data_IF_275650537227
#
_entry.id   IF_275650537227
#
_cell.length_a   1.000
_cell.length_b   1.000
_cell.length_c   1.000
_cell.angle_alpha   90.00
_cell.angle_beta   90.00
_cell.angle_gamma   90.00
#
_symmetry.space_group_name_H-M   'P 1'
#
loop_
_entity.id
_entity.type
_entity.pdbx_description
1 polymer ?
#
# COMPACT_ATOMS: atom_id res chain seq x y z
N UNK A 1 -0.17 -24.92 -2.29
CA UNK A 1 -0.29 -23.68 -0.86
C UNK A 1 -1.29 -22.87 -1.31
N UNK A 2 -2.46 -23.00 -1.11
CA UNK A 2 -3.77 -21.82 -1.18
C UNK A 2 -3.67 -20.80 -1.48
N UNK A 3 -4.56 -20.20 -2.63
CA UNK A 3 -5.07 -19.30 -2.77
C UNK A 3 -5.57 -17.81 -1.68
N UNK A 4 -5.28 -18.03 -0.65
CA UNK A 4 -5.48 -17.21 0.19
C UNK A 4 -4.50 -16.81 0.66
N UNK A 5 -4.38 -15.27 1.17
CA UNK A 5 -3.15 -13.88 1.57
C UNK A 5 -2.58 -15.24 3.16
N UNK A 6 -1.48 -15.81 3.35
CA UNK A 6 -0.93 -15.88 4.44
C UNK A 6 0.21 -15.22 5.03
N UNK A 7 0.61 -14.38 4.30
CA UNK A 7 1.97 -13.41 4.86
C UNK A 7 1.37 -12.26 5.66
N UNK A 8 2.12 -11.48 6.23
CA UNK A 8 1.33 -10.64 6.92
C UNK A 8 1.30 -8.97 6.31
N UNK A 9 1.83 -8.73 5.34
CA UNK A 9 1.87 -7.61 4.47
C UNK A 9 0.99 -8.42 3.25
N UNK A 10 0.91 -9.15 3.05
CA UNK A 10 -0.73 -9.80 2.30
C UNK A 10 -2.61 -9.51 2.97
N UNK A 11 -2.22 -9.74 4.11
CA UNK A 11 -3.27 -9.74 5.14
C UNK A 11 -4.00 -8.60 5.45
N UNK A 12 -2.70 -7.62 5.53
CA UNK A 12 -2.74 -5.80 5.66
C UNK A 12 -3.17 -5.24 4.44
N UNK A 13 -2.50 -5.85 3.24
CA UNK A 13 -3.06 -5.06 1.69
C UNK A 13 -4.39 -5.52 1.65
N UNK A 14 -4.77 -7.10 1.62
CA UNK A 14 -6.59 -7.33 1.30
C UNK A 14 -7.06 -6.46 2.60
N UNK A 15 -6.83 -6.12 3.51
CA UNK A 15 -7.49 -5.66 4.52
C UNK A 15 -7.90 -3.96 3.82
N UNK A 16 -6.97 -3.51 3.37
CA UNK A 16 -6.53 -2.21 3.02
C UNK A 16 -7.65 -2.13 1.86
N UNK A 17 -7.67 -2.87 1.02
CA UNK A 17 -8.45 -3.17 -0.33
C UNK A 17 -9.75 -3.09 0.02
N UNK A 18 -10.13 -4.22 1.02
CA UNK A 18 -11.50 -4.34 1.85
C UNK A 18 -12.10 -3.09 2.11
N UNK A 19 -11.34 -1.95 3.03
CA UNK A 19 -11.41 -0.82 2.92
C UNK A 19 -12.01 -0.12 2.18
N UNK A 20 -11.33 -0.23 1.09
CA UNK A 20 -11.39 0.90 -0.30
C UNK A 20 -12.53 0.06 -1.09
N UNK A 21 -13.03 -1.16 -1.58
CA UNK A 21 -14.12 -1.87 -2.86
C UNK A 21 -15.48 -1.94 -1.28
N UNK A 22 -15.44 -2.96 -0.39
CA UNK A 22 -16.30 -2.79 0.17
C UNK A 22 -17.26 -1.95 1.19
N UNK A 23 -16.24 -1.85 1.84
CA UNK A 23 -16.26 -0.55 2.93
C UNK A 23 -15.86 0.70 2.85
N UNK A 24 -16.49 1.63 1.66
CA UNK A 24 -15.48 2.72 1.27
C UNK A 24 -15.51 4.12 2.22
N UNK A 25 -16.76 3.95 3.15
CA UNK A 25 -16.94 5.02 4.26
C UNK A 25 -15.79 5.28 5.75
N UNK A 26 -15.12 3.96 5.35
CA UNK A 26 -14.15 3.38 6.61
C UNK A 26 -13.00 3.49 6.16
N UNK A 27 -12.93 3.76 5.18
CA UNK A 27 -10.97 3.77 4.42
C UNK A 27 -11.07 5.36 4.79
N UNK A 28 -9.76 5.48 4.67
CA UNK A 28 -8.73 6.86 4.41
C UNK A 28 -9.06 7.60 3.57
N UNK A 29 -9.62 6.69 2.30
CA UNK A 29 -9.94 7.55 1.23
C UNK A 29 -11.17 7.90 0.87
N UNK A 30 -12.06 8.12 2.11
CA UNK A 30 -13.17 8.30 2.39
C UNK A 30 -13.17 9.64 2.28
N UNK A 31 -14.27 10.24 1.99
CA UNK A 31 -14.45 12.22 2.32
C UNK A 31 -15.08 11.85 3.58
N UNK A 32 -14.99 11.33 4.52
CA UNK A 32 -15.36 11.09 6.38
C UNK A 32 -14.22 11.63 6.61
N UNK A 33 -14.58 12.38 7.80
CA UNK A 33 -13.27 13.06 8.96
C UNK A 33 -13.18 11.72 9.61
N UNK A 34 -11.50 11.34 9.99
CA UNK A 34 -11.12 10.88 10.47
C UNK A 34 -11.05 11.67 12.12
N UNK A 35 -10.84 10.90 13.48
CA UNK A 35 -11.52 9.54 12.87
C UNK A 35 -12.30 8.81 12.99
N UNK A 36 -12.84 7.70 12.10
CA UNK A 36 -14.29 7.65 11.91
C UNK A 36 -15.45 7.27 12.92
N UNK A 37 -16.40 7.07 12.64
CA UNK A 37 -17.74 6.89 14.04
C UNK A 37 -17.36 5.73 14.92
N UNK A 38 -17.39 5.81 16.05
CA UNK A 38 -16.98 5.11 17.03
C UNK A 38 -17.94 3.49 17.10
N UNK A 39 -19.28 3.85 16.71
CA UNK A 39 -20.10 2.47 16.30
C UNK A 39 -20.05 2.32 14.92
N UNK A 40 -20.15 1.20 14.90
CA UNK A 40 -20.74 0.45 13.38
C UNK A 40 -22.58 0.54 13.06
N UNK A 41 -22.65 1.53 12.00
CA UNK A 41 -24.12 1.84 11.61
C UNK A 41 -24.45 0.46 10.83
N UNK A 42 -25.37 0.02 11.12
CA UNK A 42 -26.13 -1.25 11.20
C UNK A 42 -26.10 -1.74 10.00
N UNK A 43 -26.06 -0.90 8.48
CA UNK A 43 -26.30 -0.72 7.12
C UNK A 43 -24.46 -0.77 6.85
N UNK A 44 -23.89 -0.67 7.84
CA UNK A 44 -22.55 -1.06 7.13
C UNK A 44 -21.92 -2.08 7.73
N UNK A 45 -22.34 -2.94 8.71
CA UNK A 45 -21.83 -3.99 9.49
C UNK A 45 -21.51 -4.90 8.73
N UNK A 46 -22.36 -5.75 7.17
CA UNK A 46 -21.95 -6.67 6.67
C UNK A 46 -20.85 -6.38 5.79
N UNK A 47 -20.19 -4.70 5.45
CA UNK A 47 -19.41 -4.87 4.29
C UNK A 47 -18.18 -4.82 5.06
N UNK A 48 -17.71 -3.60 6.33
CA UNK A 48 -16.68 -3.89 6.99
C UNK A 48 -16.34 -5.08 7.65
N UNK A 49 -17.13 -5.97 8.21
CA UNK A 49 -17.35 -7.42 8.66
C UNK A 49 -16.07 -8.18 8.66
N UNK A 50 -15.71 -8.38 7.29
CA UNK A 50 -14.16 -9.09 6.70
C UNK A 50 -13.08 -7.97 7.17
N UNK A 51 -13.10 -7.07 7.25
CA UNK A 51 -11.35 -6.20 8.24
C UNK A 51 -11.66 -6.76 9.43
N UNK A 52 -12.98 -6.92 10.15
CA UNK A 52 -13.09 -6.95 11.51
C UNK A 52 -12.85 -8.65 11.94
N UNK A 53 -12.91 -9.55 10.87
CA UNK A 53 -12.71 -11.31 11.02
C UNK A 53 -11.17 -11.01 10.86
N UNK A 54 -10.74 -10.48 10.07
CA UNK A 54 -8.68 -10.40 9.81
C UNK A 54 -7.98 -9.59 11.09
N UNK A 55 -8.93 -8.78 11.88
CA UNK A 55 -8.26 -8.45 13.15
C UNK A 55 -8.20 -9.43 13.94
N UNK A 56 -9.73 -9.73 13.96
CA UNK A 56 -9.79 -10.65 15.19
C UNK A 56 -8.69 -11.75 14.76
N UNK A 57 -8.56 -12.46 13.78
CA UNK A 57 -7.82 -13.68 13.77
C UNK A 57 -6.47 -13.66 13.90
N UNK A 58 -5.98 -12.45 13.71
CA UNK A 58 -4.42 -11.99 13.54
C UNK A 58 -4.06 -11.84 15.34
N UNK A 59 -4.68 -11.05 15.95
CA UNK A 59 -4.74 -10.82 17.54
C UNK A 59 -5.06 -12.28 17.89
N UNK A 60 -5.99 -12.75 17.70
CA UNK A 60 -6.19 -14.02 18.17
C UNK A 60 -5.18 -15.08 18.14
N UNK A 61 -4.55 -15.07 17.05
CA UNK A 61 -3.62 -16.06 16.94
C UNK A 61 -2.14 -15.62 17.31
N UNK A 62 -1.67 -14.34 17.76
CA UNK A 62 -0.82 -13.48 18.34
C UNK A 62 -0.01 -14.47 19.30
N UNK A 63 -0.89 -14.71 20.07
CA UNK A 63 0.44 -14.91 21.27
C UNK A 63 0.94 -16.30 20.78
N UNK A 64 -0.34 -17.39 20.08
CA UNK A 64 0.30 -18.73 19.75
C UNK A 64 1.94 -18.40 19.24
N UNK A 65 1.58 -17.63 17.72
CA UNK A 65 2.64 -17.61 16.76
C UNK A 65 3.68 -17.26 17.14
N UNK A 66 3.70 -15.95 17.72
CA UNK A 66 4.51 -15.02 18.29
C UNK A 66 5.65 -16.17 19.90
N UNK A 67 5.42 -16.96 19.66
CA UNK A 67 5.89 -18.16 20.81
C UNK A 67 5.39 -17.71 22.44
N UNK A 68 4.44 -16.66 22.87
CA UNK A 68 3.96 -16.28 23.71
C UNK A 68 4.85 -15.34 24.68
N UNK A 69 5.27 -14.48 23.51
CA UNK A 69 6.00 -13.14 23.65
C UNK A 69 5.39 -12.67 24.69
N UNK A 70 5.55 -11.85 25.40
CA UNK A 70 5.02 -10.51 26.09
C UNK A 70 5.73 -9.08 25.82
N UNK A 71 5.04 -8.09 25.86
CA UNK A 71 5.50 -6.66 25.77
C UNK A 71 5.79 -6.44 24.15
N UNK A 72 6.65 -5.37 23.86
CA UNK A 72 6.73 -4.87 22.28
C UNK A 72 6.88 -5.94 21.33
N UNK A 73 6.46 -6.36 20.26
CA UNK A 73 6.45 -7.65 19.62
C UNK A 73 5.36 -7.47 18.39
N UNK A 74 6.00 -8.15 17.00
CA UNK A 74 4.51 -7.85 15.95
C UNK A 74 3.50 -8.21 16.22
N UNK A 75 2.48 -8.26 15.35
CA UNK A 75 1.17 -8.10 15.11
C UNK A 75 1.59 -10.24 14.33
N UNK A 76 2.46 -10.03 13.63
CA UNK A 76 2.28 -11.71 13.14
C UNK A 76 4.77 -11.60 13.42
N UNK A 77 4.63 -13.23 13.17
CA UNK A 77 6.28 -13.48 13.05
C UNK A 77 6.24 -13.39 11.15
N UNK A 78 7.05 -12.56 11.01
CA UNK A 78 7.46 -12.21 9.66
C UNK A 78 9.17 -12.66 9.02
N UNK A 79 9.95 -11.89 9.94
CA UNK A 79 11.74 -11.37 9.68
C UNK A 79 11.57 -10.30 9.17
N UNK A 80 10.40 -9.63 8.22
CA UNK A 80 10.36 -8.15 8.30
C UNK A 80 9.74 -7.82 9.87
N UNK A 81 10.30 -6.85 10.35
CA UNK A 81 9.83 -5.55 11.02
C UNK A 81 8.80 -4.74 10.62
N UNK A 82 8.64 -4.63 9.36
CA UNK A 82 7.32 -3.76 8.90
C UNK A 82 6.23 -4.51 8.23
N UNK A 83 6.27 -5.35 7.78
CA UNK A 83 5.18 -6.24 6.76
C UNK A 83 4.08 -6.64 8.03
N UNK A 84 4.08 -7.02 9.39
CA UNK A 84 3.29 -7.06 10.06
C UNK A 84 2.47 -5.78 10.40
N UNK A 85 3.07 -4.35 10.49
CA UNK A 85 2.34 -3.36 10.71
C UNK A 85 0.90 -3.07 9.54
N UNK A 86 1.37 -3.50 8.74
CA UNK A 86 0.43 -3.47 7.40
C UNK A 86 -1.10 -3.36 7.86
N UNK A 87 -1.02 -4.79 8.79
CA UNK A 87 -2.15 -5.14 9.59
C UNK A 87 -3.05 -4.06 10.70
N UNK A 88 -1.76 -3.27 11.21
CA UNK A 88 -2.49 -2.24 12.22
C UNK A 88 -3.26 -1.40 11.63
N UNK A 89 -3.96 -0.70 10.73
CA UNK A 89 -5.21 -0.12 10.50
C UNK A 89 -6.64 -1.06 10.81
N UNK A 90 -6.09 -2.10 10.32
CA UNK A 90 -7.48 -2.99 11.06
C UNK A 90 -7.52 -3.30 12.57
N UNK A 91 -6.83 -3.30 13.35
CA UNK A 91 -6.54 -4.04 14.35
C UNK A 91 -7.07 -2.76 15.02
N UNK A 92 -6.50 -1.63 14.96
CA UNK A 92 -6.96 -0.42 15.22
C UNK A 92 -8.50 0.16 14.83
N UNK A 93 -9.08 -0.26 13.94
CA UNK A 93 -10.33 0.32 13.76
C UNK A 93 -11.19 -1.22 14.59
N UNK A 94 -10.73 -2.21 14.38
CA UNK A 94 -11.94 -3.01 15.43
C UNK A 94 -11.38 -2.72 17.11
N UNK A 95 -10.47 -1.87 17.71
CA UNK A 95 -10.47 -1.31 18.80
C UNK A 95 -11.21 -0.25 18.93
N UNK A 96 -11.21 1.11 18.03
CA UNK A 96 -11.99 1.94 18.19
C UNK A 96 -13.54 1.73 18.10
N UNK A 97 -13.84 0.43 16.99
CA UNK A 97 -15.06 0.26 16.95
C UNK A 97 -15.98 -0.24 18.07
N UNK A 98 -15.03 -0.93 19.37
CA UNK A 98 -15.17 -1.72 20.31
C UNK A 98 -16.05 -2.83 20.19
N UNK A 99 -15.27 -3.48 19.13
CA UNK A 99 -15.54 -5.19 18.86
C UNK A 99 -14.72 -5.92 19.59
N UNK A 100 -15.34 -6.84 20.32
CA UNK A 100 -14.86 -7.60 21.34
C UNK A 100 -14.22 -8.90 21.46
N UNK A 101 -13.69 -9.76 22.18
CA UNK A 101 -13.12 -10.85 21.73
C UNK A 101 -11.62 -11.01 21.84
N UNK A 102 -10.67 -10.01 21.89
CA UNK A 102 -9.55 -9.57 21.88
C UNK A 102 -8.80 -8.46 22.26
N UNK A 103 -7.71 -8.05 22.94
CA UNK A 103 -7.11 -6.72 23.34
C UNK A 103 -6.32 -6.40 22.18
N UNK A 104 -7.52 -5.91 21.25
CA UNK A 104 -6.78 -5.47 20.33
C UNK A 104 -6.30 -3.96 20.21
N UNK A 105 -6.13 -2.67 21.62
CA UNK A 105 -5.44 -2.44 21.98
C UNK A 105 -4.00 -2.28 22.57
N UNK A 106 -4.07 -3.68 23.24
CA UNK A 106 -2.43 -4.31 23.63
C UNK A 106 -2.10 -4.42 22.09
N UNK A 107 -2.22 -4.84 21.32
CA UNK A 107 -2.08 -5.72 20.48
C UNK A 107 -1.37 -4.61 19.25
N UNK A 108 -2.56 -3.42 19.24
CA UNK A 108 -1.52 -2.39 18.29
C UNK A 108 -0.52 -1.54 19.02
N UNK A 109 -0.62 -1.36 20.59
CA UNK A 109 0.29 -0.76 21.35
C UNK A 109 1.79 -1.55 21.01
N UNK A 110 1.81 -2.72 21.55
CA UNK A 110 2.75 -3.51 21.02
C UNK A 110 3.77 -3.24 19.85
N UNK A 111 3.10 -3.38 18.85
CA UNK A 111 3.29 -3.55 17.28
C UNK A 111 3.79 -1.92 17.48
N UNK A 112 3.47 -1.20 17.70
CA UNK A 112 4.06 0.50 18.03
C UNK A 112 5.37 0.39 18.52
N UNK A 113 5.36 -0.08 19.92
CA UNK A 113 5.99 -0.38 20.68
C UNK A 113 7.93 -1.05 20.23
N UNK A 114 7.20 -2.08 19.60
CA UNK A 114 8.63 -2.76 18.77
C UNK A 114 8.78 -2.03 17.74
N UNK A 115 8.10 -1.19 17.08
CA UNK A 115 8.45 -0.20 15.56
C UNK A 115 10.03 0.81 16.04
N UNK A 116 8.70 1.29 17.29
CA UNK A 116 9.31 2.01 17.98
C UNK A 116 10.89 2.55 18.91
N UNK A 117 10.71 1.05 19.09
CA UNK A 117 11.95 0.76 20.48
C UNK A 117 12.57 -0.62 20.53
N UNK A 118 12.93 -1.89 19.46
CA UNK A 118 12.91 -2.41 19.02
C UNK A 118 14.24 -2.92 17.82
N UNK A 119 13.14 -2.22 16.98
CA UNK A 119 13.53 -2.76 15.25
C UNK A 119 14.85 -1.43 15.15
N UNK A 120 15.91 -2.28 14.43
CA UNK A 120 17.29 -1.51 14.15
C UNK A 120 16.65 -0.31 13.02
N UNK A 121 17.61 0.73 13.50
CA UNK A 121 17.56 1.64 12.55
C UNK A 121 19.02 2.66 12.27
N UNK A 122 19.14 3.48 10.56
CA UNK A 122 20.42 3.92 10.51
C UNK A 122 20.30 5.27 11.50
N UNK A 123 21.61 5.48 11.43
CA UNK A 123 21.72 6.79 11.90
C UNK A 123 21.21 7.62 12.40
N UNK A 124 20.30 8.17 11.05
CA UNK A 124 19.29 9.18 10.81
C UNK A 124 18.05 8.84 11.21
N UNK A 125 17.47 7.84 12.21
CA UNK A 125 16.10 7.60 12.76
C UNK A 125 15.35 6.63 11.63
N UNK A 126 15.80 5.85 10.16
CA UNK A 126 14.73 5.35 9.78
C UNK A 126 14.57 3.67 10.13
N UNK A 127 13.54 3.52 10.50
CA UNK A 127 13.50 2.00 10.90
C UNK A 127 13.73 1.11 9.81
N UNK A 128 13.90 -0.04 10.38
CA UNK A 128 14.98 -1.15 9.42
C UNK A 128 13.44 -1.78 8.50
N UNK A 129 13.48 -2.05 7.59
CA UNK A 129 12.14 -3.17 7.16
C UNK A 129 12.21 -4.50 7.78
N UNK A 130 13.94 -4.57 8.25
CA UNK A 130 13.81 -6.16 8.76
C UNK A 130 14.61 -6.11 10.20
N UNK A 131 14.34 -7.25 10.84
CA UNK A 131 14.56 -7.52 12.37
C UNK A 131 15.94 -7.47 12.48
N UNK A 132 16.43 -8.57 12.26
CA UNK A 132 18.23 -8.95 12.45
C UNK A 132 19.25 -7.91 12.16
N UNK A 133 18.44 -6.54 10.90
CA UNK A 133 20.08 -5.71 10.48
C UNK A 133 19.32 -4.29 10.14
N UNK A 134 20.08 -3.03 9.94
CA UNK A 134 19.99 -1.80 9.11
C UNK A 134 19.09 -2.65 7.88
N UNK A 135 18.36 -2.86 7.15
CA UNK A 135 18.37 -3.21 5.66
C UNK A 135 16.67 -2.13 5.66
N UNK A 136 16.25 -1.42 3.94
CA UNK A 136 15.65 -0.86 3.86
C UNK A 136 15.36 -1.30 2.33
N UNK A 137 13.40 -1.65 2.53
CA UNK A 137 13.12 -1.77 0.98
C UNK A 137 11.95 -0.69 0.96
N UNK A 138 11.72 -0.14 -0.54
CA UNK A 138 10.58 0.25 -1.12
C UNK A 138 9.10 0.04 -0.09
N UNK A 139 8.62 -1.38 -0.02
CA UNK A 139 7.49 -1.58 0.41
C UNK A 139 7.48 -1.29 1.93
N UNK A 140 8.53 -0.98 2.57
CA UNK A 140 8.12 -0.27 4.15
C UNK A 140 6.93 0.92 3.91
N UNK A 141 6.78 1.68 2.74
CA UNK A 141 6.25 2.83 2.92
C UNK A 141 5.05 2.43 2.99
N UNK A 142 4.44 1.27 2.74
CA UNK A 142 2.98 1.05 2.45
C UNK A 142 2.61 0.30 4.03
N UNK A 143 4.04 -0.45 4.72
CA UNK A 143 3.37 -0.88 5.43
C UNK A 143 3.49 -0.30 7.19
N UNK A 144 4.05 0.62 7.64
CA UNK A 144 4.48 1.22 8.73
C UNK A 144 3.85 2.61 8.71
N UNK A 145 4.22 3.36 7.80
CA UNK A 145 3.78 4.86 7.87
C UNK A 145 2.02 4.96 7.98
N UNK A 146 1.45 4.48 7.15
CA UNK A 146 0.40 4.10 7.24
C UNK A 146 -0.23 3.66 8.44
N UNK A 147 0.16 2.81 9.16
CA UNK A 147 -0.33 2.00 10.21
C UNK A 147 -0.07 3.61 11.45
N UNK A 148 1.57 4.33 11.35
CA UNK A 148 1.78 5.19 12.69
C UNK A 148 0.37 6.41 12.25
N UNK A 149 0.40 6.90 11.34
CA UNK A 149 -0.52 8.02 10.84
C UNK A 149 -1.78 7.79 11.07
N UNK A 150 -1.77 6.45 10.92
CA UNK A 150 -4.03 6.33 11.90
C UNK A 150 -4.08 6.37 13.13
N UNK A 151 -2.92 5.68 13.90
CA UNK A 151 -2.93 5.10 15.37
C UNK A 151 -2.28 6.59 15.48
N UNK A 152 -1.67 7.50 14.83
CA UNK A 152 -1.39 8.88 15.41
C UNK A 152 -2.86 9.74 15.35
N UNK A 153 -3.71 9.77 14.61
CA UNK A 153 -4.97 10.44 14.51
C UNK A 153 -6.10 9.54 15.27
N UNK A 154 -6.32 8.41 15.63
CA UNK A 154 -7.02 7.86 16.66
C UNK A 154 -6.47 8.35 18.19
N UNK A 155 -5.30 8.38 17.77
CA UNK A 155 -4.78 8.90 19.68
C UNK A 155 -4.85 10.12 19.61
N UNK A 156 -4.87 11.32 18.59
CA UNK A 156 -4.53 12.53 19.34
C UNK A 156 -3.18 13.05 19.13
N UNK A 157 -2.42 11.68 18.34
CA UNK A 157 -0.80 12.58 18.88
C UNK A 157 -0.51 13.24 17.61
N UNK A 158 -0.03 14.10 17.23
CA UNK A 158 0.51 14.43 15.68
C UNK A 158 1.97 13.94 15.69
N UNK A 159 2.81 13.94 16.84
CA UNK A 159 4.34 13.23 17.07
C UNK A 159 3.99 12.61 16.16
N UNK A 160 3.09 11.50 16.14
CA UNK A 160 3.34 10.08 16.03
C UNK A 160 2.50 10.32 14.52
N UNK A 161 1.83 10.95 13.73
CA UNK A 161 1.37 10.92 12.33
C UNK A 161 2.96 11.73 11.74
N UNK A 162 3.65 13.19 12.44
CA UNK A 162 4.70 13.33 11.84
C UNK A 162 6.02 12.47 11.90
N UNK A 163 5.91 11.15 12.68
CA UNK A 163 6.92 10.34 12.29
C UNK A 163 6.63 9.34 11.43
N UNK A 164 5.28 9.20 11.16
CA UNK A 164 4.93 8.71 9.41
C UNK A 164 5.36 9.16 8.47
N UNK A 165 5.06 10.85 8.57
CA UNK A 165 5.77 11.44 7.36
C UNK A 165 7.27 11.23 7.76
N UNK A 166 7.97 10.99 8.44
CA UNK A 166 9.60 11.11 8.13
C UNK A 166 10.12 10.16 8.17
N UNK A 167 9.41 8.90 8.41
CA UNK A 167 10.26 7.37 7.70
C UNK A 167 9.61 7.52 6.40
N UNK A 168 9.11 7.97 5.92
CA UNK A 168 8.55 8.42 4.09
C UNK A 168 9.60 9.64 3.64
N UNK A 169 10.02 10.26 4.32
CA UNK A 169 10.81 11.38 4.03
C UNK A 169 12.50 10.33 3.64
N UNK A 170 12.94 10.01 5.09
CA UNK A 170 13.79 8.90 5.03
C UNK A 170 14.69 7.63 4.36
N UNK A 171 13.04 7.31 3.62
CA UNK A 171 13.32 5.97 2.59
C UNK A 171 13.11 6.95 1.54
N UNK A 172 12.92 7.74 1.24
CA UNK A 172 13.48 8.65 -0.17
C UNK A 172 14.58 9.07 -0.05
N UNK A 173 15.00 9.43 0.75
CA UNK A 173 16.61 9.81 1.09
C UNK A 173 17.14 8.53 0.80
N UNK A 174 16.92 7.50 1.10
CA UNK A 174 17.87 6.41 0.58
C UNK A 174 17.83 5.37 -0.62
N UNK A 175 16.62 5.25 -1.08
CA UNK A 175 15.80 4.77 -2.02
C UNK A 175 15.33 5.18 -3.07
N UNK A 176 15.24 6.71 -3.63
CA UNK A 176 14.96 6.99 -4.65
C UNK A 176 16.65 7.54 -5.21
N UNK A 177 16.48 6.86 -6.59
CA UNK A 177 17.52 7.48 -7.14
C UNK A 177 17.91 8.92 -8.33
N UNK A 178 18.75 9.39 -8.69
CA UNK A 178 19.07 10.60 -9.17
C UNK A 178 17.84 10.43 -10.81
N UNK A 179 17.07 9.75 -11.05
CA UNK A 179 16.01 9.37 -12.05
C UNK A 179 14.75 9.99 -11.45
N UNK A 180 14.76 9.63 -10.59
CA UNK A 180 13.19 9.64 -9.21
C UNK A 180 12.79 8.38 -8.79
N UNK A 181 13.25 7.15 -9.31
CA UNK A 181 13.11 6.24 -9.51
C UNK A 181 13.44 5.09 -7.92
N UNK A 182 12.62 4.52 -7.50
CA UNK A 182 12.86 3.52 -6.22
C UNK A 182 13.38 2.61 -6.82
N UNK A 183 14.70 2.70 -6.14
CA UNK A 183 15.48 1.08 -5.47
C UNK A 183 14.71 0.21 -4.86
N UNK A 184 14.91 -1.32 -5.07
CA UNK A 184 13.97 -2.00 -4.02
C UNK A 184 14.55 -1.85 -2.87
N UNK A 185 15.52 -2.82 -2.91
CA UNK A 185 16.44 -2.73 -1.65
C UNK A 185 17.61 -2.19 -1.35
N UNK A 186 17.73 -1.51 -0.21
CA UNK A 186 19.73 -0.61 0.74
C UNK A 186 19.92 -1.49 1.81
N UNK A 187 21.34 -1.64 1.80
CA UNK A 187 21.57 -1.25 2.91
C UNK A 187 21.33 -3.02 3.37
N UNK A 188 22.15 -3.46 4.47
CA UNK A 188 22.25 -4.77 5.23
C UNK A 188 22.90 -5.74 3.81
N UNK A 189 23.04 -7.33 4.14
CA UNK A 189 23.49 -8.33 3.96
C UNK A 189 23.45 -9.96 4.01
N UNK A 190 21.80 -9.67 4.66
CA UNK A 190 21.36 -11.40 4.96
C UNK A 190 20.24 -11.44 3.79
N UNK A 191 19.79 -10.31 2.93
CA UNK A 191 19.15 -9.99 1.45
C UNK A 191 20.06 -9.16 0.77
N UNK A 192 20.51 -9.65 -0.21
CA UNK A 192 21.28 -8.78 -1.02
C UNK A 192 20.76 -7.72 -1.38
N UNK A 193 21.50 -6.61 -1.43
CA UNK A 193 21.33 -4.97 -2.20
C UNK A 193 20.32 -5.07 -3.81
N UNK A 194 18.95 -4.43 -4.14
CA UNK A 194 18.61 -4.46 -5.03
C UNK A 194 18.22 -3.29 -5.33
N UNK A 195 19.56 -2.45 -6.19
CA UNK A 195 19.68 -0.83 -6.56
C UNK A 195 18.15 -1.05 -8.22
N UNK A 196 17.71 -2.15 -8.64
CA UNK A 196 16.90 -2.04 -10.18
C UNK A 196 15.26 -1.63 -9.18
N UNK A 197 15.07 -0.71 -10.47
CA UNK A 197 13.62 -0.05 -10.39
C UNK A 197 12.88 -1.42 -10.82
N UNK A 198 12.34 -2.12 -9.19
CA UNK A 198 11.01 -2.58 -9.15
C UNK A 198 10.04 -2.40 -9.31
N UNK A 199 9.61 -2.39 -10.08
CA UNK A 199 7.65 -1.83 -10.40
C UNK A 199 6.89 -1.77 -9.55
N UNK A 200 6.91 -2.85 -8.70
CA UNK A 200 5.77 -3.31 -7.46
C UNK A 200 6.14 -2.14 -6.29
N UNK A 201 7.57 -2.37 -6.02
CA UNK A 201 8.21 -1.54 -4.89
C UNK A 201 7.89 0.21 -5.40
N UNK A 202 8.01 0.54 -6.39
CA UNK A 202 7.40 2.07 -7.04
C UNK A 202 6.37 2.43 -6.55
N UNK A 203 5.10 1.34 -6.98
CA UNK A 203 3.63 1.07 -6.37
C UNK A 203 3.46 1.21 -5.08
N UNK A 204 4.19 0.38 -4.34
CA UNK A 204 4.10 0.49 -3.11
C UNK A 204 4.95 1.72 -2.03
N UNK A 205 5.63 2.20 -2.66
CA UNK A 205 6.21 3.54 -1.91
C UNK A 205 5.35 4.74 -2.79
N UNK A 206 4.05 4.64 -3.91
CA UNK A 206 3.45 5.71 -3.73
C UNK A 206 1.94 5.71 -2.83
N UNK A 207 1.57 4.51 -3.07
CA UNK A 207 0.17 4.04 -2.58
C UNK A 207 0.47 4.36 -1.12
N UNK A 208 1.66 4.38 0.31
CA UNK A 208 1.80 4.21 1.06
C UNK A 208 2.11 5.62 1.13
N UNK A 209 2.40 6.74 0.50
CA UNK A 209 2.22 8.23 0.52
C UNK A 209 1.26 8.51 0.74
N UNK A 210 0.39 8.04 -0.30
CA UNK A 210 -1.13 8.51 -0.54
C UNK A 210 -1.80 8.25 0.44
N UNK A 211 -1.90 6.83 1.09
CA UNK A 211 -2.44 6.72 2.36
C UNK A 211 -1.84 7.31 3.87
N UNK A 212 -0.63 7.64 4.03
CA UNK A 212 -0.23 8.68 4.52
C UNK A 212 -1.50 10.48 4.64
N UNK A 213 -1.21 11.18 3.38
CA UNK A 213 -1.75 12.14 3.26
C UNK A 213 -3.13 12.22 2.78
N UNK A 214 -3.61 10.94 2.52
CA UNK A 214 -5.41 10.92 2.64
C UNK A 214 -5.74 10.91 4.09
N UNK A 215 -4.68 10.09 4.89
CA UNK A 215 -5.09 10.10 6.89
C UNK A 215 -4.86 11.91 7.22
N UNK A 216 -3.87 12.31 6.60
CA UNK A 216 -3.44 13.81 7.23
C UNK A 216 -4.91 14.63 6.83
N UNK A 217 -5.38 14.71 5.97
CA UNK A 217 -5.89 15.56 5.28
C UNK A 217 -7.73 15.10 5.87
N UNK A 218 -7.98 14.31 6.25
CA UNK A 218 -9.17 13.68 6.74
C UNK A 218 -9.35 14.12 8.00
N UNK A 219 -7.77 14.36 8.53
CA UNK A 219 -7.51 14.35 10.13
C UNK A 219 -8.10 15.87 10.81
N UNK A 220 -7.90 16.43 11.88
CA UNK A 220 -7.64 17.22 12.62
C UNK A 220 -6.44 18.08 12.09
N UNK A 221 -5.83 17.34 11.58
CA UNK A 221 -4.25 17.49 11.62
C UNK A 221 -4.18 18.29 9.83
N UNK A 222 -4.60 18.10 9.04
CA UNK A 222 -5.22 18.71 7.67
C UNK A 222 -4.46 20.31 7.53
N UNK A 223 -4.89 21.38 8.33
CA UNK A 223 -4.27 22.53 8.10
C UNK A 223 -2.82 22.79 8.88
N UNK A 224 -2.06 21.53 9.88
CA UNK A 224 -1.61 22.33 10.43
C UNK A 224 0.06 21.55 9.68
N UNK A 225 -0.17 20.41 8.86
CA UNK A 225 0.62 19.72 7.93
C UNK A 225 0.69 19.92 6.43
N UNK A 226 0.28 20.96 6.04
CA UNK A 226 0.01 21.33 4.85
C UNK A 226 1.51 21.52 4.03
N UNK A 227 2.47 21.78 4.59
CA UNK A 227 3.58 21.24 4.22
C UNK A 227 3.95 19.95 3.63
N UNK A 228 3.99 18.79 4.98
CA UNK A 228 4.29 17.54 4.74
C UNK A 228 3.23 16.76 3.52
N UNK A 229 1.68 17.40 3.77
CA UNK A 229 1.01 16.78 2.36
C UNK A 229 1.25 17.41 0.85
N UNK A 230 1.77 18.45 0.86
CA UNK A 230 2.14 18.74 -0.30
C UNK A 230 3.87 17.76 -1.01
N UNK A 231 4.31 17.61 0.06
CA UNK A 231 5.47 17.19 -0.23
C UNK A 231 5.41 15.50 -0.65
N UNK A 232 4.40 15.08 0.47
CA UNK A 232 3.67 13.69 -0.12
C UNK A 232 3.32 13.53 -1.75
N UNK A 233 2.38 14.41 -1.89
CA UNK A 233 1.87 14.25 -2.90
C UNK A 233 2.84 14.67 -3.82
N UNK A 234 3.97 15.48 -3.85
CA UNK A 234 5.08 16.08 -4.87
C UNK A 234 5.70 14.49 -5.29
N UNK A 235 6.33 14.39 -3.78
CA UNK A 235 6.83 12.70 -4.11
C UNK A 235 6.27 11.07 -4.88
N UNK A 236 4.84 11.12 -4.74
CA UNK A 236 4.20 10.70 -5.27
C UNK A 236 4.25 10.91 -7.13
N UNK A 237 4.20 12.46 -7.42
CA UNK A 237 4.34 12.79 -8.67
C UNK A 237 6.25 12.49 -9.16
N UNK A 238 6.66 12.54 -8.63
CA UNK A 238 8.27 12.46 -8.83
C UNK A 238 8.26 10.76 -9.40
N UNK A 239 7.18 9.67 -8.36
CA UNK A 239 7.54 8.14 -8.96
C UNK A 239 6.51 8.36 -10.31
N UNK A 240 5.69 8.70 -10.29
CA UNK A 240 4.72 8.58 -11.34
C UNK A 240 5.60 9.41 -13.02
N UNK A 241 6.13 10.42 -12.88
CA UNK A 241 7.13 10.82 -13.53
C UNK A 241 7.81 10.69 -14.02
N UNK A 242 8.54 9.66 -13.07
CA UNK A 242 9.84 9.01 -13.64
C UNK A 242 9.45 7.33 -14.11
N UNK A 243 8.08 6.79 -13.89
CA UNK A 243 7.97 5.39 -13.87
C UNK A 243 7.03 5.38 -15.33
N UNK A 244 6.19 6.52 -15.66
CA UNK A 244 5.37 6.25 -16.48
C UNK A 244 5.92 6.53 -18.11
N UNK A 245 6.96 7.07 -18.39
CA UNK A 245 7.94 7.68 -19.69
C UNK A 245 8.49 6.15 -19.63
N UNK A 246 8.44 5.05 -19.05
CA UNK A 246 8.84 3.72 -19.24
C UNK A 246 8.12 2.95 -19.99
N UNK A 247 6.89 3.32 -19.60
CA UNK A 247 5.42 2.35 -20.29
C UNK A 247 5.56 2.40 -21.95
N UNK A 248 5.73 0.70 -22.31
CA UNK A 248 5.84 0.44 -23.52
C UNK A 248 4.03 0.33 -23.81
N UNK A 249 4.17 0.07 -25.10
CA UNK A 249 3.13 0.01 -26.23
C UNK A 249 2.02 -1.49 -25.56
N UNK A 250 2.26 -2.40 -24.89
CA UNK A 250 1.38 -3.07 -24.24
C UNK A 250 0.71 -2.76 -23.16
N UNK A 251 1.29 -1.37 -22.47
CA UNK A 251 0.31 -1.00 -21.27
C UNK A 251 0.75 -1.86 -19.86
N UNK A 252 1.82 -2.56 -20.01
CA UNK A 252 1.80 -3.48 -18.87
C UNK A 252 3.41 -3.07 -18.39
N UNK A 253 3.81 -2.83 -17.14
CA UNK A 253 5.26 -2.20 -17.23
C UNK A 253 5.84 -3.85 -17.15
N UNK A 254 7.72 -3.84 -17.42
CA UNK A 254 8.14 -4.74 -16.93
C UNK A 254 8.22 -4.92 -15.47
N UNK A 255 8.60 -5.69 -14.65
CA UNK A 255 8.86 -6.08 -13.11
C UNK A 255 10.15 -5.35 -12.47
N UNK A 256 11.11 -4.91 -13.96
CA UNK A 256 11.88 -3.95 -13.23
C UNK A 256 11.91 -3.14 -14.22
N UNK A 257 11.06 -1.93 -14.37
CA UNK A 257 10.45 -0.92 -15.03
C UNK A 257 11.71 -0.03 -16.29
N UNK A 258 13.02 -0.27 -15.61
CA UNK A 258 14.20 0.52 -16.17
C UNK A 258 15.29 -0.40 -17.32
N UNK A 259 14.72 -1.83 -17.07
CA UNK A 259 15.29 -2.54 -17.72
C UNK A 259 14.47 -3.27 -18.94
N UNK A 260 15.41 -3.76 -19.95
CA UNK A 260 14.24 -4.91 -21.10
C UNK A 260 13.36 -6.08 -20.54
N UNK A 261 12.34 -6.51 -20.84
CA UNK A 261 11.76 -7.19 -20.34
C UNK A 261 11.67 -8.30 -20.34
N UNK A 262 12.80 -8.50 -21.87
CA UNK A 262 13.72 -10.49 -21.72
C UNK A 262 14.62 -10.09 -21.24
N UNK A 263 15.21 -9.05 -20.36
CA UNK A 263 16.29 -9.10 -19.05
C UNK A 263 16.36 -10.57 -18.52
N UNK A 264 17.34 -11.06 -18.24
CA UNK A 264 16.85 -12.89 -16.94
C UNK A 264 16.48 -11.62 -15.95
N UNK A 265 15.43 -12.52 -15.44
CA UNK A 265 14.73 -12.25 -14.19
C UNK A 265 13.87 -11.02 -14.35
N UNK A 266 13.70 -10.65 -15.54
CA UNK A 266 12.45 -9.47 -16.27
C UNK A 266 11.33 -10.52 -16.66
N UNK A 267 10.03 -10.07 -16.48
CA UNK A 267 9.29 -10.26 -16.96
C UNK A 267 7.64 -8.86 -17.06
N UNK A 268 6.56 -9.03 -17.54
CA UNK A 268 5.58 -8.12 -17.44
C UNK A 268 4.92 -8.27 -15.86
N UNK A 269 5.13 -7.00 -15.30
CA UNK A 269 4.41 -7.39 -13.55
C UNK A 269 2.90 -6.50 -13.71
N UNK A 270 2.17 -7.07 -13.91
CA UNK A 270 0.56 -6.82 -13.92
C UNK A 270 0.44 -6.48 -12.43
N UNK A 271 0.70 -7.10 -11.71
CA UNK A 271 0.72 -6.26 -10.16
C UNK A 271 1.20 -4.72 -10.12
N UNK A 272 2.33 -4.39 -10.16
CA UNK A 272 3.23 -3.16 -9.87
C UNK A 272 2.25 -2.44 -10.97
N UNK A 273 1.79 -2.75 -12.29
CA UNK A 273 0.74 -2.20 -13.08
C UNK A 273 -0.82 -1.46 -12.55
N UNK A 274 -0.63 -2.36 -11.50
CA UNK A 274 -1.96 -2.13 -11.25
C UNK A 274 -2.29 -1.36 -9.73
N UNK A 275 -0.92 -1.44 -9.28
CA UNK A 275 -1.00 -0.43 -8.32
C UNK A 275 -0.63 0.63 -8.31
N UNK A 276 0.00 1.36 -9.56
CA UNK A 276 0.55 2.63 -9.96
C UNK A 276 -0.51 3.16 -10.86
N UNK A 277 -1.64 2.37 -11.36
CA UNK A 277 -2.51 2.91 -11.99
C UNK A 277 -3.53 3.20 -11.03
N UNK A 278 -3.83 2.87 -9.73
CA UNK A 278 -4.63 3.27 -8.83
C UNK A 278 -4.12 4.70 -7.92
N UNK A 279 -2.58 4.41 -7.93
CA UNK A 279 -1.70 5.43 -7.14
C UNK A 279 -2.13 7.18 -8.10
N UNK A 280 -2.20 6.90 -9.40
CA UNK A 280 -2.75 7.71 -10.36
C UNK A 280 -3.78 8.61 -9.81
N UNK A 281 -5.01 7.46 -10.19
CA UNK A 281 -6.55 7.81 -9.58
C UNK A 281 -6.51 9.02 -8.70
N UNK A 282 -5.91 7.79 -7.32
CA UNK A 282 -5.54 8.61 -5.95
C UNK A 282 -5.16 9.76 -5.59
N UNK A 283 -4.31 9.97 -6.19
CA UNK A 283 -3.47 11.72 -6.61
C UNK A 283 -4.36 12.53 -6.96
N UNK A 284 -5.02 11.93 -8.21
CA UNK A 284 -6.16 12.85 -8.67
C UNK A 284 -6.94 13.26 -8.14
N UNK A 285 -7.72 12.29 -7.03
CA UNK A 285 -8.79 12.74 -6.33
C UNK A 285 -8.28 13.75 -4.82
N UNK A 286 -7.13 13.27 -3.88
CA UNK A 286 -6.27 13.48 -3.14
C UNK A 286 -5.64 14.85 -3.43
N UNK A 287 -5.11 15.52 -4.54
CA UNK A 287 -4.37 16.45 -4.94
C UNK A 287 -4.74 17.20 -6.16
N UNK A 288 -5.55 16.41 -7.08
CA UNK A 288 -6.11 17.63 -8.28
C UNK A 288 -5.27 17.32 -9.08
N UNK A 289 -4.10 16.26 -9.20
CA UNK A 289 -2.89 15.87 -10.30
C UNK A 289 -3.53 15.07 -10.82
N UNK A 290 -3.65 15.76 -12.35
CA UNK A 290 -4.39 14.84 -13.81
C UNK A 290 -3.51 14.01 -14.40
N UNK A 291 -1.98 14.57 -14.18
CA UNK A 291 -1.27 14.52 -15.36
C UNK A 291 -0.91 13.07 -15.75
N UNK A 292 -1.37 12.10 -15.69
CA UNK A 292 -1.16 10.71 -15.25
C UNK A 292 -2.11 10.07 -15.96
N UNK A 293 -3.42 10.17 -15.93
CA UNK A 293 -4.65 9.77 -15.99
C UNK A 293 -4.62 8.90 -17.38
N UNK A 294 -4.38 9.82 -18.20
CA UNK A 294 -4.11 8.94 -19.63
C UNK A 294 -3.43 7.15 -19.52
N UNK A 295 -2.48 7.36 -19.01
CA UNK A 295 -1.73 6.15 -18.37
C UNK A 295 -2.32 5.17 -17.77
N UNK A 296 -3.03 5.61 -16.72
CA UNK A 296 -3.49 4.73 -15.46
C UNK A 296 -4.77 4.55 -16.30
N UNK A 297 -5.57 5.03 -17.43
CA UNK A 297 -6.60 4.52 -17.94
C UNK A 297 -6.40 3.00 -19.00
N UNK A 298 -5.10 3.39 -19.71
CA UNK A 298 -4.69 2.57 -20.54
C UNK A 298 -4.46 1.31 -19.90
N UNK A 299 -3.64 1.39 -19.07
CA UNK A 299 -3.32 0.34 -17.79
C UNK A 299 -4.39 -0.75 -17.43
N UNK A 300 -5.41 0.41 -17.12
CA UNK A 300 -6.51 -0.43 -16.36
C UNK A 300 -7.44 -0.74 -17.69
N UNK A 301 -7.56 -0.42 -18.74
CA UNK A 301 -8.09 -1.16 -19.75
C UNK A 301 -7.73 -2.02 -20.33
N UNK A 302 -5.92 -2.21 -20.52
CA UNK A 302 -5.50 -3.51 -20.74
C UNK A 302 -5.65 -4.15 -19.78
N UNK A 303 -5.19 -4.54 -18.53
CA UNK A 303 -5.67 -4.93 -17.18
C UNK A 303 -7.38 -6.00 -17.24
N UNK A 304 -7.92 -5.25 -17.31
CA UNK A 304 -9.62 -6.00 -17.33
C UNK A 304 -9.75 -6.70 -18.95
N UNK A 305 -8.93 -6.58 -20.23
CA UNK A 305 -9.55 -6.57 -21.53
C UNK A 305 -9.56 -8.22 -21.18
N UNK A 306 -10.61 -8.64 -21.75
CA UNK A 306 -10.74 -10.37 -22.32
C UNK A 306 -11.07 -10.01 -23.82
N UNK A 307 -10.27 -10.31 -24.53
CA UNK A 307 -10.40 -10.50 -26.19
C UNK A 307 -10.91 -12.01 -26.46
N UNK A 308 -11.51 -13.34 -25.18
CA UNK A 308 -11.49 -14.47 -25.83
C UNK A 308 -10.40 -15.43 -25.57
N UNK A 309 -9.39 -14.83 -25.76
CA UNK A 309 -8.02 -15.97 -25.91
C UNK A 309 -6.96 -15.47 -25.41
N UNK A 310 -7.03 -14.36 -24.76
CA UNK A 310 -5.83 -13.73 -23.75
C UNK A 310 -6.58 -12.91 -22.58
N UNK A 311 -6.42 -13.13 -21.25
CA UNK A 311 -7.24 -12.20 -20.23
C UNK A 311 -5.60 -12.25 -19.15
N UNK A 312 -5.41 -10.93 -18.93
CA UNK A 312 -4.50 -10.61 -17.86
C UNK A 312 -5.43 -11.22 -16.36
N UNK A 313 -6.88 -11.43 -16.18
CA UNK A 313 -7.38 -11.70 -14.98
C UNK A 313 -8.20 -13.20 -15.69
N UNK A 314 -7.56 -14.40 -14.96
CA UNK A 314 -7.85 -15.70 -16.01
C UNK A 314 -9.73 -15.99 -15.31
N UNK A 315 -9.85 -16.78 -15.66
CA UNK A 315 -11.34 -17.49 -14.90
C UNK A 315 -11.63 -17.65 -13.41
N UNK A 316 -10.61 -17.72 -12.57
CA UNK A 316 -10.63 -18.07 -11.34
C UNK A 316 -10.05 -16.35 -10.51
N UNK A 317 -10.11 -15.38 -11.10
CA UNK A 317 -9.92 -14.24 -10.43
C UNK A 317 -8.27 -14.09 -10.35
N UNK A 318 -7.44 -14.80 -10.64
CA UNK A 318 -6.42 -14.46 -10.97
C UNK A 318 -5.32 -13.28 -11.76
N UNK A 319 -4.88 -12.68 -11.14
CA UNK A 319 -4.05 -11.80 -12.16
C UNK A 319 -2.67 -12.20 -12.65
N UNK A 320 -2.54 -11.83 -14.01
CA UNK A 320 -1.24 -12.75 -14.71
C UNK A 320 -0.75 -11.59 -16.16
N UNK A 321 0.10 -11.66 -16.37
CA UNK A 321 1.22 -12.10 -15.48
C UNK A 321 1.82 -11.33 -14.22
N UNK A 322 2.39 -12.21 -12.70
CA UNK A 322 2.43 -11.06 -11.66
C UNK A 322 3.55 -11.47 -11.12
N UNK A 323 4.33 -10.66 -10.00
CA UNK A 323 5.91 -10.98 -9.83
C UNK A 323 4.97 -11.89 -8.48
N UNK A 324 6.32 -13.23 -8.34
CA UNK A 324 6.19 -13.49 -6.91
C UNK A 324 6.51 -13.38 -5.93
N UNK A 325 5.56 -12.93 -4.80
CA UNK A 325 5.82 -11.93 -3.95
C UNK A 325 6.70 -12.55 -2.82
N UNK A 326 7.34 -13.81 -2.86
CA UNK A 326 8.74 -14.60 -2.36
C UNK A 326 9.66 -14.68 -2.68
N UNK A 327 9.63 -14.00 -3.80
CA UNK A 327 10.92 -14.04 -5.20
C UNK A 327 10.57 -13.03 -5.99
N UNK A 328 11.20 -11.58 -5.89
CA UNK A 328 10.58 -10.58 -6.46
C UNK A 328 11.29 -10.69 -8.05
N UNK A 329 12.67 -11.68 -8.36
CA UNK A 329 12.81 -11.89 -9.78
C UNK A 329 12.30 -13.05 -10.34
N UNK A 330 11.35 -13.49 -10.17
CA UNK A 330 10.53 -14.73 -10.69
C UNK A 330 9.43 -14.74 -10.61
N UNK A 331 8.44 -14.89 -11.95
CA UNK A 331 7.24 -14.61 -12.10
C UNK A 331 6.15 -15.75 -11.54
N UNK A 332 5.34 -15.38 -10.84
CA UNK A 332 4.12 -15.85 -10.13
C UNK A 332 3.31 -16.43 -11.08
N UNK A 333 2.58 -17.08 -10.56
CA UNK A 333 1.54 -17.93 -11.29
C UNK A 333 0.24 -17.11 -10.26
N UNK A 334 0.24 -16.99 -8.82
CA UNK A 334 -0.94 -16.76 -8.13
C UNK A 334 -0.54 -15.80 -7.08
N UNK A 335 -0.86 -14.45 -7.01
CA UNK A 335 -0.35 -13.69 -6.40
C UNK A 335 -1.73 -12.96 -4.87
N UNK A 336 -1.83 -13.27 -3.88
CA UNK A 336 -3.20 -12.30 -3.15
C UNK A 336 -2.94 -11.33 -3.10
N UNK A 337 -1.93 -10.78 -3.13
CA UNK A 337 -1.49 -9.50 -2.97
C UNK A 337 -2.07 -8.75 -4.52
N UNK A 338 -1.57 -9.25 -5.57
CA UNK A 338 -1.76 -8.98 -6.65
C UNK A 338 -3.39 -8.81 -6.81
N UNK A 339 -4.31 -9.79 -6.45
CA UNK A 339 -5.54 -9.43 -6.08
C UNK A 339 -6.29 -8.03 -5.57
N UNK A 340 -5.85 -8.27 -4.37
CA UNK A 340 -5.69 -6.82 -3.57
C UNK A 340 -5.38 -5.17 -4.04
N UNK A 341 -4.13 -5.78 -5.04
CA UNK A 341 -4.16 -4.79 -5.73
C UNK A 341 -5.40 -3.81 -7.10
N UNK A 342 -5.56 -5.05 -7.60
CA UNK A 342 -7.10 -4.83 -8.91
C UNK A 342 -8.28 -4.70 -7.80
N UNK A 343 -8.43 -4.84 -6.97
CA UNK A 343 -9.76 -4.13 -5.78
C UNK A 343 -9.05 -2.76 -5.55
N UNK A 344 -7.48 -2.56 -5.08
CA UNK A 344 -7.73 -1.05 -5.14
C UNK A 344 -7.88 -0.60 -6.17
N UNK A 345 -7.05 -1.02 -7.35
CA UNK A 345 -7.57 -0.22 -8.86
C UNK A 345 -8.69 -0.07 -9.13
N UNK A 346 -9.90 -1.08 -9.02
CA UNK A 346 -11.11 -0.49 -9.41
C UNK A 346 -11.90 0.35 -8.16
N UNK A 347 -11.85 0.17 -6.58
CA UNK A 347 -12.46 1.16 -6.31
C UNK A 347 -11.64 2.71 -6.08
N UNK A 348 -10.27 2.86 -6.40
CA UNK A 348 -9.57 4.21 -7.03
C UNK A 348 -10.83 4.86 -8.77
N UNK A 349 -10.77 4.12 -9.23
CA UNK A 349 -10.94 4.42 -10.71
C UNK A 349 -12.70 4.73 -10.35
N UNK A 350 -13.40 3.83 -9.25
CA UNK A 350 -15.00 3.83 -8.77
C UNK A 350 -14.95 5.48 -8.71
N UNK A 351 -14.48 5.57 -7.47
CA UNK A 351 -14.28 7.02 -7.00
C UNK A 351 -13.72 8.56 -7.80
N UNK A 352 -12.76 7.95 -8.82
CA UNK A 352 -12.50 8.63 -9.88
C UNK A 352 -13.65 9.38 -10.66
N UNK A 353 -14.47 8.16 -11.42
CA UNK A 353 -15.60 8.13 -11.95
C UNK A 353 -16.53 9.50 -11.29
N UNK A 354 -17.10 9.07 -9.95
CA UNK A 354 -18.31 9.13 -9.31
C UNK A 354 -17.41 11.17 -9.27
N UNK A 355 -16.43 11.84 -9.16
CA UNK A 355 -15.79 12.43 -8.99
C UNK A 355 -16.03 13.35 -10.56
N UNK A 356 -16.83 13.01 -11.33
CA UNK A 356 -16.59 13.52 -12.79
C UNK A 356 -15.21 13.14 -13.89
N UNK A 357 -14.60 12.22 -13.34
CA UNK A 357 -13.65 12.07 -14.03
C UNK A 357 -12.84 12.47 -14.91
N UNK A 358 -12.23 14.01 -13.53
CA UNK A 358 -11.57 15.04 -14.11
C UNK A 358 -9.94 14.83 -14.44
N UNK A 359 -9.45 15.27 -15.81
CA UNK A 359 -8.65 14.65 -16.41
C UNK A 359 -8.34 13.55 -17.37
N UNK A 360 -9.66 13.14 -17.71
CA UNK A 360 -10.13 12.58 -18.87
C UNK A 360 -10.21 13.64 -19.94
N UNK A 361 -9.54 13.43 -21.06
CA UNK A 361 -9.47 13.52 -22.40
C UNK A 361 -11.01 13.56 -22.77
N UNK A 362 -12.50 13.70 -22.82
CA UNK A 362 -13.31 13.54 -23.50
C UNK A 362 -12.80 13.30 -25.09
N UNK A 363 -12.42 12.22 -25.15
CA UNK A 363 -12.32 11.38 -26.76
C UNK A 363 -13.53 11.66 -27.40
N UNK A 364 -14.10 12.46 -27.70
CA UNK A 364 -15.58 12.90 -28.21
C UNK A 364 -14.97 14.08 -29.23
N UNK A 365 -14.58 13.53 -30.46
CA UNK A 365 -14.29 14.56 -31.27
C UNK A 365 -13.31 14.23 -32.40
N UNK A 366 -12.78 12.21 -32.59
CA UNK A 366 -12.33 12.19 -33.68
C UNK A 366 -13.05 11.18 -35.02
N UNK A 367 -14.32 11.14 -35.29
CA UNK A 367 -15.28 10.52 -35.57
C UNK A 367 -16.48 11.97 -36.22
N UNK A 368 -15.51 12.38 -37.00
CA UNK A 368 -16.61 13.15 -37.98
C UNK A 368 -15.91 13.61 -39.57
#
# INVERSE_FOLDING_TARGET
MSGSPSGSWELGTAAQALLEIDAPSWSVFSRNSLPPPQQVPSDAQSSVAPVFTLAQEIVGNRSRLNSNAEGPQPLMPDGSAADPAANGVSVLLANWTGQGGQDYAGAARDQLDFLLERVPRTDDGAISHREAEVQLWSDYVYMVPPFLAYYGVLTRNQSLVTEAYNQIRLYRQYLRDDDNLWKHIAMGGEVAEDNGHWTTGNGWAAAGMLRVLATIQNSEYDKNMAHQQADLAHWVGEIHGAIYPLLDDTNIFPNYASRAVNDSGNFYDAAGTALLAATVYRVSLYWGDHSHISFAQRCRETLYADNGNQSHINAQGWLQPVVNPHSFGVEGSRSPEAQAFVLELEAAYRDWVNEGSNGAILSLLLWI
#
